data_IF_222539018100
#
_entry.id   IF_222539018100
#
_cell.length_a   1.000
_cell.length_b   1.000
_cell.length_c   1.000
_cell.angle_alpha   90.00
_cell.angle_beta   90.00
_cell.angle_gamma   90.00
#
_symmetry.space_group_name_H-M   'P 1'
#
loop_
_entity.id
_entity.type
_entity.pdbx_description
1 polymer ?
#
# COMPACT_ATOMS: atom_id res chain seq x y z
N UNK A 1 1.95 -14.17 -5.73
CA UNK A 1 2.60 -12.48 -6.06
C UNK A 1 1.48 -12.27 -4.28
N UNK A 2 1.72 -11.79 -3.35
CA UNK A 2 1.40 -11.61 -1.94
C UNK A 2 1.45 -9.74 -2.02
N UNK A 3 0.35 -9.33 -1.89
CA UNK A 3 0.70 -7.81 -1.67
C UNK A 3 1.02 -7.71 -0.12
N UNK A 4 1.20 -6.50 -0.01
CA UNK A 4 1.49 -6.01 1.51
C UNK A 4 0.03 -5.94 2.44
N UNK A 5 -0.24 -6.22 2.77
CA UNK A 5 -1.37 -6.93 3.70
C UNK A 5 -1.06 -5.81 5.01
N UNK A 6 -1.50 -4.71 5.53
CA UNK A 6 -1.59 -3.93 6.69
C UNK A 6 -2.41 -4.14 7.60
N UNK A 7 -2.28 -5.15 7.98
CA UNK A 7 -3.89 -5.56 8.46
C UNK A 7 -4.97 -5.38 8.48
N UNK A 8 -5.11 -6.27 6.99
CA UNK A 8 -6.29 -6.58 6.03
C UNK A 8 -6.92 -5.60 5.35
N UNK A 9 -5.71 -4.70 4.99
CA UNK A 9 -5.89 -3.74 3.70
C UNK A 9 -4.49 -3.72 2.77
N UNK A 10 -4.83 -3.56 1.62
CA UNK A 10 -4.19 -3.44 0.64
C UNK A 10 -3.58 -2.24 0.36
N UNK A 11 -2.30 -1.96 0.28
CA UNK A 11 -2.06 -0.18 -0.36
C UNK A 11 -1.91 -0.11 -1.76
N UNK A 12 -2.69 0.78 -2.44
CA UNK A 12 -2.97 1.00 -3.63
C UNK A 12 -2.49 2.64 -3.89
N UNK A 13 -1.57 2.47 -4.91
CA UNK A 13 -0.79 4.26 -5.59
C UNK A 13 -1.47 3.95 -7.06
N UNK A 14 -1.89 5.20 -7.21
CA UNK A 14 -1.55 5.63 -8.83
C UNK A 14 -0.71 5.45 -9.90
N UNK A 15 -1.12 4.50 -10.81
CA UNK A 15 -0.09 4.25 -11.80
C UNK A 15 0.27 5.93 -12.68
N UNK A 16 1.45 6.40 -12.45
CA UNK A 16 1.84 7.19 -13.72
C UNK A 16 1.73 7.28 -15.06
N UNK A 17 1.32 6.60 -15.45
CA UNK A 17 0.90 5.26 -16.77
C UNK A 17 -0.49 5.62 -17.63
N UNK A 18 -0.91 5.30 -16.50
CA UNK A 18 -2.92 5.00 -16.94
C UNK A 18 -3.42 5.13 -16.12
N UNK A 19 -3.41 5.92 -15.07
CA UNK A 19 -3.66 6.56 -13.65
C UNK A 19 -4.19 5.40 -12.48
N UNK A 20 -4.46 4.26 -13.52
CA UNK A 20 -5.18 3.09 -12.44
C UNK A 20 -4.31 2.26 -11.50
N UNK A 21 -4.97 1.88 -10.19
CA UNK A 21 -4.35 2.43 -8.66
C UNK A 21 -3.54 0.94 -8.75
N UNK A 22 -2.06 0.78 -8.87
CA UNK A 22 -1.31 -0.53 -8.65
C UNK A 22 -0.94 -0.78 -7.28
N UNK A 23 -0.58 -2.27 -7.12
CA UNK A 23 -0.39 -2.45 -6.13
C UNK A 23 1.22 -2.82 -5.41
N UNK A 24 1.38 -2.39 -4.19
CA UNK A 24 2.52 -2.15 -3.67
C UNK A 24 3.22 -3.63 -3.26
N UNK A 25 4.25 -3.59 -3.59
CA UNK A 25 5.28 -5.10 -3.14
C UNK A 25 6.44 -4.43 -2.38
N UNK A 26 7.06 -5.01 -1.62
CA UNK A 26 9.02 -4.88 -0.86
C UNK A 26 9.78 -5.84 -0.99
N UNK A 27 10.38 -5.21 -2.18
CA UNK A 27 10.99 -6.13 -2.68
C UNK A 27 12.49 -6.00 -2.10
N UNK A 28 13.09 -7.23 -1.24
CA UNK A 28 14.15 -7.41 -0.07
C UNK A 28 15.50 -7.28 -0.94
N UNK A 29 15.60 -6.98 -1.85
CA UNK A 29 16.94 -6.66 -2.65
C UNK A 29 16.90 -4.95 -2.95
N UNK A 30 15.95 -4.44 -2.60
CA UNK A 30 15.97 -2.45 -3.03
C UNK A 30 15.50 -2.01 -1.64
N UNK A 31 15.19 -2.43 -0.43
CA UNK A 31 14.27 -1.72 1.00
C UNK A 31 13.62 -0.65 0.31
N UNK A 32 13.20 -0.72 -1.38
CA UNK A 32 12.19 0.13 -1.70
C UNK A 32 10.82 -0.26 -1.85
N UNK A 33 9.92 0.43 -1.99
CA UNK A 33 8.50 0.01 -2.32
C UNK A 33 8.22 -0.09 -3.90
N UNK A 34 8.06 -1.10 -4.71
CA UNK A 34 8.28 -1.37 -5.84
C UNK A 34 6.21 -1.43 -6.15
N UNK A 35 5.82 -0.59 -7.13
CA UNK A 35 4.45 -0.98 -7.41
C UNK A 35 4.37 -1.51 -9.05
N UNK A 36 3.61 -2.86 -8.87
CA UNK A 36 3.14 -3.70 -10.02
C UNK A 36 1.51 -3.20 -10.45
N UNK A 37 1.79 -2.17 -11.88
CA UNK A 37 0.21 -1.92 -12.50
C UNK A 37 -0.19 -3.21 -13.09
N UNK A 38 -1.52 -3.19 -13.55
CA UNK A 38 -1.92 -4.39 -14.18
C UNK A 38 -1.50 -4.16 -15.34
N UNK A 39 -1.38 -2.58 -15.81
CA UNK A 39 -1.03 -2.37 -16.90
C UNK A 39 0.21 -2.84 -17.85
N UNK A 40 0.92 -3.31 -16.74
CA UNK A 40 2.70 -3.95 -16.70
C UNK A 40 3.60 -2.83 -16.65
N UNK A 41 3.02 -1.70 -16.07
CA UNK A 41 3.87 -1.00 -15.81
C UNK A 41 4.71 -0.88 -14.17
N UNK A 42 5.61 -0.64 -13.73
CA UNK A 42 6.54 -1.00 -12.77
C UNK A 42 6.98 0.21 -12.31
N UNK A 43 6.89 0.53 -10.77
CA UNK A 43 7.80 2.22 -10.59
C UNK A 43 7.33 1.80 -8.82
N UNK A 44 8.47 2.91 -8.40
CA UNK A 44 9.25 3.21 -7.60
C UNK A 44 8.25 4.34 -6.71
N UNK A 45 8.09 3.95 -5.64
CA UNK A 45 7.14 5.29 -4.54
C UNK A 45 8.74 5.74 -3.71
N UNK A 46 8.31 6.88 -3.69
CA UNK A 46 8.90 7.69 -1.92
C UNK A 46 9.01 6.79 -1.61
N UNK A 47 10.07 6.81 -0.24
CA UNK A 47 9.85 5.90 0.78
C UNK A 47 9.34 6.78 1.75
N UNK A 48 8.95 8.12 2.22
CA UNK A 48 7.84 8.61 2.64
C UNK A 48 6.55 9.13 2.58
N UNK A 49 6.06 9.18 1.11
CA UNK A 49 4.83 8.99 0.45
C UNK A 49 4.48 7.75 0.76
N UNK A 50 5.05 6.20 0.83
CA UNK A 50 4.67 5.31 1.25
C UNK A 50 4.17 5.18 2.61
N UNK A 51 5.77 5.17 3.41
CA UNK A 51 5.15 5.58 5.43
C UNK A 51 4.43 6.07 5.74
N UNK A 52 3.62 7.37 5.16
CA UNK A 52 2.77 8.28 5.24
C UNK A 52 1.36 7.59 5.00
N UNK A 53 1.23 6.54 3.76
CA UNK A 53 -0.13 5.87 3.30
C UNK A 53 -0.32 4.81 4.30
N UNK A 54 1.23 4.12 4.36
CA UNK A 54 1.00 2.67 5.74
C UNK A 54 0.24 3.52 7.30
N UNK A 55 0.84 4.44 7.28
CA UNK A 55 0.79 5.05 8.83
C UNK A 55 -1.18 5.64 8.64
N UNK A 56 -1.87 5.92 7.64
CA UNK A 56 -3.12 6.19 7.40
C UNK A 56 -3.45 5.06 7.51
N UNK A 57 -3.63 4.14 6.61
CA UNK A 57 -4.36 2.48 6.76
C UNK A 57 -4.30 1.99 7.95
N UNK A 58 -2.78 1.59 9.04
CA UNK A 58 -2.95 1.66 10.04
C UNK A 58 -4.11 2.33 11.27
N UNK A 59 -4.03 3.49 10.85
CA UNK A 59 -4.59 4.63 11.61
C UNK A 59 -5.92 3.81 11.78
N UNK A 60 -6.47 4.00 10.04
CA UNK A 60 -7.77 3.58 9.72
C UNK A 60 -8.43 2.32 10.60
N UNK A 61 -7.16 0.93 10.06
CA UNK A 61 -7.33 -0.21 10.57
C UNK A 61 -7.70 -0.49 12.46
N UNK A 62 -6.99 0.66 12.91
CA UNK A 62 -6.60 0.72 14.57
C UNK A 62 -8.10 1.03 15.10
N UNK A 63 -8.43 2.14 14.06
CA UNK A 63 -9.91 2.96 14.44
C UNK A 63 -11.03 1.85 14.05
N UNK A 64 -11.42 1.32 13.30
CA UNK A 64 -12.06 -0.20 12.72
C UNK A 64 -12.47 -1.41 14.05
N UNK A 65 -10.81 -1.43 14.35
CA UNK A 65 -10.70 -2.31 15.32
C UNK A 65 -11.17 -1.92 16.84
N UNK A 66 -11.20 -0.56 17.27
CA UNK A 66 -11.98 -0.14 18.19
C UNK A 66 -13.60 0.11 17.86
N UNK A 67 -13.28 0.34 16.95
CA UNK A 67 -15.23 0.22 16.89
C UNK A 67 -15.71 -1.10 17.27
N UNK A 68 -15.12 -2.13 16.58
CA UNK A 68 -15.64 -3.34 16.56
C UNK A 68 -15.30 -3.86 17.84
N UNK A 69 -14.55 -3.84 19.35
CA UNK A 69 -14.56 -3.47 20.46
C UNK A 69 -15.74 -3.15 21.28
N UNK A 70 -16.32 -2.25 21.32
CA UNK A 70 -17.30 -1.44 21.60
C UNK A 70 -18.80 -1.96 21.08
N UNK A 71 -19.14 -2.40 20.02
CA UNK A 71 -20.33 -2.88 19.78
C UNK A 71 -20.21 -4.13 19.88
#
# INVERSE_FOLDING_TARGET
MAGLDVGGVELEFPCPRCGVAGRATIETVRFLPVIDCGCGERFGVCLETFAQQVSAVEAAARAARRVRRRA
#
